data_IF_206306358481
#
_entry.id   IF_206306358481
#
_cell.length_a   1.000
_cell.length_b   1.000
_cell.length_c   1.000
_cell.angle_alpha   90.00
_cell.angle_beta   90.00
_cell.angle_gamma   90.00
#
_symmetry.space_group_name_H-M   'P 1'
#
loop_
_entity.id
_entity.type
_entity.pdbx_description
1 polymer ?
2 non-polymer ?
3 non-polymer ?
4 water ?
#
# COMPACT_ATOMS: atom_id res chain seq x y z
N UNK A 2 17.37 -17.83 0.84
CA UNK A 2 18.35 -17.26 -0.18
C UNK A 2 19.50 -16.54 0.50
N UNK A 3 19.22 -15.45 1.24
CA UNK A 3 20.21 -14.82 2.16
C UNK A 3 20.00 -13.35 2.63
N UNK A 4 20.29 -12.34 1.78
CA UNK A 4 19.99 -10.92 2.10
C UNK A 4 18.50 -10.84 2.40
N UNK A 5 18.09 -9.74 3.03
CA UNK A 5 16.69 -9.55 3.35
C UNK A 5 15.87 -9.41 2.05
N UNK A 6 16.37 -8.64 1.09
CA UNK A 6 15.66 -8.43 -0.18
C UNK A 6 15.48 -9.74 -0.94
N UNK A 7 16.52 -10.57 -0.94
CA UNK A 7 16.49 -11.91 -1.53
C UNK A 7 15.33 -12.73 -1.03
N UNK A 8 15.07 -12.69 0.28
CA UNK A 8 14.02 -13.49 0.88
C UNK A 8 12.63 -13.07 0.37
N UNK A 9 12.49 -11.84 -0.10
CA UNK A 9 11.24 -11.31 -0.62
C UNK A 9 11.15 -11.62 -2.14
N UNK A 10 12.23 -11.31 -2.86
CA UNK A 10 12.40 -11.60 -4.29
C UNK A 10 11.93 -13.00 -4.66
N UNK A 11 12.35 -13.98 -3.88
CA UNK A 11 12.10 -15.39 -4.21
C UNK A 11 10.73 -15.90 -3.72
N UNK A 12 9.86 -15.00 -3.27
CA UNK A 12 8.53 -15.37 -2.79
C UNK A 12 7.39 -14.64 -3.52
N UNK A 13 7.64 -14.20 -4.75
CA UNK A 13 6.55 -13.76 -5.60
C UNK A 13 6.28 -14.84 -6.64
N UNK A 14 5.01 -15.14 -6.89
CA UNK A 14 4.71 -16.02 -8.01
C UNK A 14 3.72 -15.35 -8.91
N UNK A 15 3.71 -15.80 -10.15
CA UNK A 15 3.06 -15.10 -11.22
C UNK A 15 2.08 -16.04 -11.91
N UNK A 16 0.92 -15.50 -12.25
CA UNK A 16 -0.16 -16.23 -12.90
C UNK A 16 -0.59 -15.41 -14.11
N UNK A 17 -0.44 -15.91 -15.31
CA UNK A 17 -0.80 -15.12 -16.49
C UNK A 17 -2.31 -15.09 -16.76
N UNK A 18 -2.77 -14.06 -17.47
CA UNK A 18 -4.19 -13.94 -17.85
C UNK A 18 -5.15 -13.94 -16.67
N UNK A 19 -4.73 -13.34 -15.57
CA UNK A 19 -5.61 -13.20 -14.42
C UNK A 19 -5.48 -11.80 -13.83
N UNK A 20 -6.60 -11.13 -13.56
CA UNK A 20 -7.97 -11.66 -13.76
C UNK A 20 -8.52 -11.60 -15.19
N UNK A 21 -7.82 -10.95 -16.12
CA UNK A 21 -8.24 -10.83 -17.51
C UNK A 21 -7.07 -11.10 -18.42
N UNK A 22 -7.33 -11.39 -19.70
CA UNK A 22 -6.25 -11.68 -20.65
C UNK A 22 -5.20 -10.57 -20.75
N UNK A 23 -3.95 -10.97 -20.96
CA UNK A 23 -2.82 -10.07 -21.02
C UNK A 23 -2.28 -9.55 -19.69
N UNK A 24 -2.96 -9.80 -18.57
CA UNK A 24 -2.52 -9.27 -17.27
C UNK A 24 -1.79 -10.39 -16.48
N UNK A 25 -0.57 -10.11 -16.03
CA UNK A 25 0.17 -11.04 -15.19
C UNK A 25 -0.10 -10.70 -13.74
N UNK A 26 -0.77 -11.61 -13.04
CA UNK A 26 -1.05 -11.42 -11.65
C UNK A 26 0.19 -11.77 -10.83
N UNK A 27 0.60 -10.85 -9.97
CA UNK A 27 1.70 -11.09 -9.04
C UNK A 27 1.14 -11.39 -7.64
N UNK A 28 1.35 -12.62 -7.20
CA UNK A 28 0.83 -13.15 -5.96
C UNK A 28 1.89 -13.07 -4.84
N UNK A 29 1.60 -12.26 -3.81
CA UNK A 29 2.42 -12.21 -2.58
C UNK A 29 2.16 -13.29 -1.54
N UNK A 30 1.31 -14.28 -1.83
CA UNK A 30 1.04 -15.34 -0.83
C UNK A 30 2.30 -16.08 -0.33
N UNK A 31 3.29 -16.37 -1.20
CA UNK A 31 4.49 -17.05 -0.67
C UNK A 31 5.23 -16.21 0.37
N UNK A 32 5.12 -14.89 0.30
CA UNK A 32 5.73 -14.02 1.28
C UNK A 32 5.07 -14.26 2.65
N UNK A 33 3.74 -14.32 2.67
CA UNK A 33 2.99 -14.55 3.89
C UNK A 33 3.24 -15.92 4.48
N UNK A 34 3.43 -16.91 3.60
CA UNK A 34 3.55 -18.31 4.00
C UNK A 34 4.93 -18.66 4.61
N UNK A 35 5.94 -17.89 4.25
CA UNK A 35 7.31 -18.10 4.72
C UNK A 35 7.60 -17.00 5.74
N UNK A 36 7.67 -17.33 7.04
CA UNK A 36 7.75 -16.30 8.07
C UNK A 36 9.04 -15.49 7.95
N UNK A 37 10.12 -16.07 7.42
CA UNK A 37 11.34 -15.30 7.19
C UNK A 37 11.15 -14.24 6.11
N UNK A 38 10.38 -14.56 5.09
CA UNK A 38 10.18 -13.65 3.97
C UNK A 38 9.33 -12.48 4.43
N UNK A 39 8.23 -12.79 5.14
CA UNK A 39 7.34 -11.77 5.68
C UNK A 39 8.09 -10.79 6.58
N UNK A 40 8.88 -11.33 7.50
CA UNK A 40 9.62 -10.50 8.46
C UNK A 40 10.62 -9.63 7.69
N UNK A 41 11.26 -10.21 6.67
CA UNK A 41 12.20 -9.44 5.87
C UNK A 41 11.51 -8.28 5.15
N UNK A 42 10.34 -8.52 4.58
CA UNK A 42 9.60 -7.48 3.87
C UNK A 42 9.22 -6.32 4.80
N UNK A 43 8.69 -6.65 5.98
CA UNK A 43 8.27 -5.65 6.97
C UNK A 43 9.52 -4.87 7.40
N UNK A 44 10.62 -5.56 7.68
CA UNK A 44 11.86 -4.91 8.10
C UNK A 44 12.45 -3.92 7.09
N UNK A 45 12.39 -4.30 5.83
CA UNK A 45 12.89 -3.46 4.78
C UNK A 45 12.06 -2.21 4.63
N UNK A 46 10.73 -2.36 4.66
CA UNK A 46 9.85 -1.21 4.57
C UNK A 46 9.99 -0.28 5.78
N UNK A 47 10.04 -0.87 6.96
CA UNK A 47 10.17 -0.13 8.22
C UNK A 47 11.46 0.66 8.26
N UNK A 48 12.55 0.02 7.84
CA UNK A 48 13.86 0.69 7.87
C UNK A 48 13.92 1.84 6.87
N UNK A 49 13.35 1.65 5.68
CA UNK A 49 13.19 2.75 4.75
C UNK A 49 12.38 3.92 5.33
N UNK A 50 11.22 3.63 5.88
CA UNK A 50 10.37 4.67 6.45
C UNK A 50 11.01 5.44 7.62
N UNK A 51 11.73 4.71 8.47
CA UNK A 51 12.40 5.30 9.62
C UNK A 51 13.57 6.17 9.17
N UNK A 52 14.32 5.71 8.20
CA UNK A 52 15.43 6.51 7.66
C UNK A 52 14.94 7.76 6.92
N UNK A 53 13.76 7.67 6.33
CA UNK A 53 13.29 8.68 5.42
C UNK A 53 12.52 9.78 6.18
N UNK A 54 11.67 9.37 7.12
CA UNK A 54 10.78 10.29 7.82
C UNK A 54 11.06 10.52 9.28
N UNK A 55 12.05 9.83 9.85
CA UNK A 55 12.35 10.03 11.27
C UNK A 55 11.16 9.61 12.12
N UNK A 56 10.83 10.41 13.11
CA UNK A 56 9.68 10.12 13.95
C UNK A 56 8.44 10.89 13.52
N UNK A 57 8.35 11.30 12.26
CA UNK A 57 7.25 12.16 11.83
C UNK A 57 5.99 11.40 11.41
N UNK A 58 6.01 10.06 11.39
CA UNK A 58 4.85 9.30 10.94
C UNK A 58 3.93 9.09 12.13
N UNK A 59 2.65 9.43 11.99
CA UNK A 59 1.67 9.16 13.05
C UNK A 59 0.97 7.80 12.92
N UNK A 60 0.56 7.46 11.69
CA UNK A 60 -0.13 6.22 11.38
C UNK A 60 0.32 5.63 10.06
N UNK A 61 0.21 4.30 9.96
CA UNK A 61 0.17 3.60 8.69
C UNK A 61 -1.31 3.46 8.29
N UNK A 62 -1.60 3.63 7.01
CA UNK A 62 -2.91 3.35 6.45
C UNK A 62 -2.77 2.13 5.53
N UNK A 63 -3.46 1.07 5.85
CA UNK A 63 -3.47 -0.12 5.03
C UNK A 63 -4.67 -0.22 4.09
N UNK A 64 -4.40 -0.59 2.84
CA UNK A 64 -5.44 -0.71 1.82
C UNK A 64 -6.07 -2.12 1.75
N UNK A 65 -7.39 -2.14 1.73
CA UNK A 65 -8.18 -3.36 1.73
C UNK A 65 -7.96 -4.00 0.35
N UNK A 66 -7.71 -5.31 0.23
CA UNK A 66 -7.56 -6.27 1.31
C UNK A 66 -6.11 -6.70 1.50
N UNK A 67 -5.29 -6.63 0.45
CA UNK A 67 -3.91 -7.12 0.58
C UNK A 67 -2.97 -6.18 1.32
N UNK A 68 -3.24 -4.88 1.29
CA UNK A 68 -2.56 -3.96 2.16
C UNK A 68 -2.80 -4.27 3.63
N UNK A 69 -3.95 -4.87 3.96
CA UNK A 69 -4.27 -5.28 5.34
C UNK A 69 -3.30 -6.32 5.89
N UNK A 70 -2.69 -7.10 4.98
CA UNK A 70 -1.69 -8.12 5.36
C UNK A 70 -0.38 -7.57 5.89
N UNK A 71 -0.05 -6.35 5.49
CA UNK A 71 1.24 -5.73 5.81
C UNK A 71 1.12 -4.54 6.76
N UNK A 72 0.07 -3.76 6.65
CA UNK A 72 -0.12 -2.56 7.44
C UNK A 72 0.05 -2.70 8.94
N UNK A 73 -0.68 -3.62 9.55
CA UNK A 73 -0.57 -3.86 11.00
C UNK A 73 0.84 -4.22 11.46
N UNK A 74 1.54 -5.11 10.76
CA UNK A 74 2.90 -5.48 11.19
C UNK A 74 3.85 -4.33 10.95
N UNK A 75 3.67 -3.60 9.87
CA UNK A 75 4.53 -2.47 9.58
C UNK A 75 4.32 -1.41 10.65
N UNK A 76 3.06 -1.08 10.95
CA UNK A 76 2.74 -0.16 12.07
C UNK A 76 3.39 -0.59 13.40
N UNK A 77 3.19 -1.85 13.78
CA UNK A 77 3.75 -2.39 15.00
C UNK A 77 5.26 -2.26 15.03
N UNK A 78 5.89 -2.54 13.90
CA UNK A 78 7.34 -2.46 13.84
C UNK A 78 7.83 -1.03 14.11
N UNK A 79 7.05 -0.04 13.71
CA UNK A 79 7.34 1.37 13.93
C UNK A 79 6.72 1.95 15.23
N UNK A 80 6.05 1.13 16.04
CA UNK A 80 5.42 1.60 17.27
C UNK A 80 4.17 2.43 17.04
N UNK A 81 3.54 2.26 15.90
CA UNK A 81 2.42 3.07 15.50
C UNK A 81 1.13 2.24 15.33
N UNK A 82 0.00 2.94 15.34
CA UNK A 82 -1.27 2.37 14.94
C UNK A 82 -1.46 2.30 13.43
N UNK A 83 -2.41 1.47 13.03
CA UNK A 83 -2.79 1.32 11.63
C UNK A 83 -4.27 1.70 11.49
N UNK A 84 -4.55 2.52 10.49
CA UNK A 84 -5.91 2.85 10.09
C UNK A 84 -6.20 2.13 8.76
N UNK A 85 -7.48 1.98 8.46
CA UNK A 85 -7.98 1.21 7.32
C UNK A 85 -8.69 2.02 6.28
N UNK A 86 -8.37 1.74 5.02
CA UNK A 86 -9.05 2.35 3.88
C UNK A 86 -9.66 1.14 3.17
N UNK A 87 -10.98 1.13 2.99
CA UNK A 87 -11.68 -0.05 2.63
C UNK A 87 -12.38 0.01 1.28
N UNK A 88 -12.63 -1.17 0.73
CA UNK A 88 -13.51 -1.26 -0.43
C UNK A 88 -14.96 -0.90 -0.06
N UNK A 89 -15.75 -0.70 -1.11
CA UNK A 89 -17.12 -0.22 -1.01
C UNK A 89 -18.00 -1.07 -0.13
N UNK A 90 -18.80 -0.38 0.67
CA UNK A 90 -19.81 -0.99 1.53
C UNK A 90 -19.33 -1.76 2.75
N UNK A 91 -18.04 -1.67 3.10
CA UNK A 91 -17.48 -2.42 4.25
C UNK A 91 -17.70 -1.70 5.57
N UNK A 92 -17.58 -0.38 5.53
CA UNK A 92 -17.43 0.42 6.75
C UNK A 92 -18.77 0.90 7.21
N UNK A 93 -18.97 0.89 8.53
CA UNK A 93 -20.16 1.48 9.12
C UNK A 93 -19.88 2.95 9.51
N UNK A 94 -20.96 3.66 9.78
CA UNK A 94 -20.95 5.05 10.21
C UNK A 94 -20.68 6.03 9.08
N UNK A 95 -20.42 7.28 9.42
CA UNK A 95 -20.09 8.28 8.40
C UNK A 95 -18.76 7.98 7.73
N UNK A 96 -18.72 8.10 6.41
CA UNK A 96 -17.52 7.87 5.61
C UNK A 96 -17.32 8.92 4.53
N UNK A 97 -16.09 9.00 4.05
CA UNK A 97 -15.79 9.66 2.79
C UNK A 97 -15.64 8.58 1.74
N UNK A 98 -16.06 8.91 0.53
CA UNK A 98 -16.09 8.01 -0.62
C UNK A 98 -15.14 8.56 -1.73
N UNK A 99 -14.39 7.65 -2.35
CA UNK A 99 -13.61 7.99 -3.57
C UNK A 99 -13.94 6.93 -4.59
N UNK A 100 -14.47 7.34 -5.72
CA UNK A 100 -14.86 6.43 -6.78
C UNK A 100 -14.29 6.94 -8.09
N UNK A 101 -13.24 6.28 -8.58
CA UNK A 101 -12.57 6.64 -9.80
C UNK A 101 -12.87 5.63 -10.92
N UNK A 102 -13.35 6.12 -12.06
CA UNK A 102 -13.42 5.29 -13.26
C UNK A 102 -12.18 5.50 -14.08
N UNK A 103 -11.46 4.41 -14.27
CA UNK A 103 -10.17 4.44 -14.96
C UNK A 103 -10.22 3.58 -16.19
N UNK A 104 -9.21 3.70 -17.04
CA UNK A 104 -9.28 3.04 -18.34
C UNK A 104 -9.46 1.51 -18.17
N UNK A 105 -8.79 0.92 -17.18
CA UNK A 105 -8.75 -0.54 -16.99
C UNK A 105 -9.66 -1.12 -15.87
N UNK A 106 -10.21 -0.27 -15.02
CA UNK A 106 -11.22 -0.68 -14.06
C UNK A 106 -11.63 0.51 -13.18
N UNK A 107 -12.21 0.25 -12.02
CA UNK A 107 -12.51 1.31 -11.04
C UNK A 107 -11.70 1.13 -9.79
N UNK A 108 -11.33 2.24 -9.15
CA UNK A 108 -10.81 2.27 -7.79
C UNK A 108 -11.86 2.96 -6.91
N UNK A 109 -12.51 2.17 -6.06
CA UNK A 109 -13.60 2.64 -5.20
C UNK A 109 -13.24 2.33 -3.77
N UNK A 110 -13.03 3.39 -3.00
CA UNK A 110 -12.56 3.25 -1.63
C UNK A 110 -13.37 4.12 -0.70
N UNK A 111 -13.32 3.77 0.59
CA UNK A 111 -13.99 4.53 1.63
C UNK A 111 -13.13 4.57 2.91
N UNK A 112 -13.35 5.60 3.70
CA UNK A 112 -12.66 5.73 4.97
C UNK A 112 -13.64 6.31 5.96
N UNK A 113 -13.54 5.87 7.22
CA UNK A 113 -14.41 6.44 8.28
C UNK A 113 -14.05 7.91 8.44
N UNK A 114 -15.05 8.76 8.56
CA UNK A 114 -14.83 10.21 8.71
C UNK A 114 -14.03 10.59 9.93
N UNK A 115 -14.03 9.74 10.96
CA UNK A 115 -13.19 10.02 12.11
C UNK A 115 -11.94 9.18 12.17
N UNK A 116 -11.52 8.57 11.05
CA UNK A 116 -10.34 7.69 11.05
C UNK A 116 -9.09 8.42 11.54
N UNK A 117 -8.98 9.68 11.18
CA UNK A 117 -7.86 10.54 11.54
C UNK A 117 -8.36 11.96 11.87
N UNK A 118 -7.58 12.68 12.68
CA UNK A 118 -7.82 14.08 13.00
C UNK A 118 -6.96 14.89 12.04
N UNK A 119 -7.36 16.14 11.77
CA UNK A 119 -6.64 16.96 10.78
C UNK A 119 -5.18 17.13 11.17
N UNK A 120 -4.26 17.15 10.21
CA UNK A 120 -2.85 17.38 10.48
C UNK A 120 -2.01 16.14 10.74
N UNK A 121 -2.66 14.99 10.86
CA UNK A 121 -1.95 13.75 11.10
C UNK A 121 -1.20 13.27 9.86
N UNK A 122 -0.01 12.71 10.09
CA UNK A 122 0.89 12.30 9.04
C UNK A 122 0.83 10.81 8.86
N UNK A 123 0.67 10.38 7.61
CA UNK A 123 0.36 9.00 7.29
C UNK A 123 1.21 8.45 6.13
N UNK A 124 1.54 7.17 6.26
CA UNK A 124 2.11 6.42 5.15
C UNK A 124 1.11 5.35 4.73
N UNK A 125 0.83 5.29 3.43
CA UNK A 125 -0.06 4.30 2.87
C UNK A 125 0.71 3.03 2.45
N UNK A 126 0.17 1.84 2.71
CA UNK A 126 0.79 0.61 2.24
C UNK A 126 -0.24 -0.26 1.48
N UNK A 127 0.20 -0.83 0.36
CA UNK A 127 -0.52 -1.89 -0.35
C UNK A 127 0.50 -2.92 -0.81
N UNK A 128 0.01 -4.06 -1.27
CA UNK A 128 0.91 -5.10 -1.78
C UNK A 128 1.64 -4.68 -3.06
N UNK A 129 0.95 -3.92 -3.90
CA UNK A 129 1.39 -3.71 -5.28
C UNK A 129 0.83 -2.41 -5.85
N UNK A 130 1.70 -1.71 -6.56
CA UNK A 130 1.40 -0.54 -7.34
C UNK A 130 1.44 -0.87 -8.84
N UNK A 131 0.35 -0.57 -9.52
CA UNK A 131 0.22 -0.73 -10.94
C UNK A 131 -0.04 0.66 -11.51
N UNK A 132 -1.27 0.99 -11.91
CA UNK A 132 -1.56 2.33 -12.49
C UNK A 132 -1.47 3.45 -11.45
N UNK A 133 -1.62 3.11 -10.17
CA UNK A 133 -1.74 4.12 -9.11
C UNK A 133 -3.15 4.63 -8.80
N UNK A 134 -4.14 4.12 -9.53
CA UNK A 134 -5.52 4.47 -9.32
C UNK A 134 -5.98 4.28 -7.88
N UNK A 135 -5.62 3.15 -7.32
CA UNK A 135 -6.02 2.80 -5.96
C UNK A 135 -5.34 3.67 -4.92
N UNK A 136 -4.03 3.79 -4.98
CA UNK A 136 -3.29 4.61 -4.02
C UNK A 136 -3.65 6.08 -4.20
N UNK A 137 -3.91 6.49 -5.43
CA UNK A 137 -4.31 7.86 -5.69
C UNK A 137 -5.66 8.15 -5.03
N UNK A 138 -6.59 7.20 -5.13
CA UNK A 138 -7.88 7.35 -4.45
C UNK A 138 -7.71 7.40 -2.91
N UNK A 139 -6.81 6.58 -2.38
CA UNK A 139 -6.49 6.59 -0.96
C UNK A 139 -5.94 7.92 -0.53
N UNK A 140 -4.99 8.50 -1.29
CA UNK A 140 -4.43 9.81 -0.97
C UNK A 140 -5.48 10.88 -1.00
N UNK A 141 -6.43 10.78 -1.94
CA UNK A 141 -7.55 11.75 -1.98
C UNK A 141 -8.37 11.72 -0.68
N UNK A 142 -8.74 10.53 -0.23
CA UNK A 142 -9.53 10.39 0.99
C UNK A 142 -8.79 10.95 2.19
N UNK A 143 -7.50 10.67 2.24
CA UNK A 143 -6.70 11.12 3.39
C UNK A 143 -6.55 12.65 3.39
N UNK A 144 -6.38 13.24 2.23
CA UNK A 144 -6.31 14.68 2.10
C UNK A 144 -7.62 15.36 2.46
N UNK A 145 -8.75 14.70 2.19
CA UNK A 145 -10.04 15.27 2.57
C UNK A 145 -10.29 15.20 4.11
N UNK A 146 -9.57 14.31 4.81
CA UNK A 146 -9.51 14.34 6.29
C UNK A 146 -8.42 15.30 6.79
N UNK A 147 -7.82 16.06 5.87
CA UNK A 147 -6.70 16.95 6.16
C UNK A 147 -5.49 16.23 6.76
N UNK A 148 -5.32 14.97 6.42
CA UNK A 148 -4.13 14.23 6.79
C UNK A 148 -3.06 14.57 5.75
N UNK A 149 -1.78 14.50 6.13
CA UNK A 149 -0.66 14.66 5.20
C UNK A 149 -0.12 13.29 4.85
N UNK A 150 -0.11 12.96 3.55
CA UNK A 150 0.45 11.69 3.13
C UNK A 150 1.94 11.89 2.88
N UNK A 151 2.77 11.35 3.76
CA UNK A 151 4.21 11.40 3.66
C UNK A 151 4.77 10.57 2.50
N UNK A 152 4.18 9.40 2.24
CA UNK A 152 4.71 8.45 1.29
C UNK A 152 3.71 7.28 1.11
N UNK A 153 3.79 6.65 -0.03
CA UNK A 153 3.08 5.39 -0.29
C UNK A 153 4.14 4.34 -0.55
N UNK A 154 3.92 3.12 -0.07
CA UNK A 154 4.87 2.03 -0.26
C UNK A 154 4.17 0.75 -0.63
N UNK A 155 4.90 -0.14 -1.28
CA UNK A 155 4.40 -1.45 -1.63
C UNK A 155 5.54 -2.46 -1.74
N UNK A 156 5.18 -3.73 -1.78
CA UNK A 156 6.17 -4.75 -2.07
C UNK A 156 6.58 -4.75 -3.52
N UNK A 157 5.59 -4.69 -4.39
CA UNK A 157 5.76 -4.84 -5.83
C UNK A 157 5.31 -3.58 -6.56
N UNK A 158 6.05 -3.22 -7.61
CA UNK A 158 5.68 -2.14 -8.53
C UNK A 158 5.82 -2.60 -10.01
N UNK A 159 4.79 -2.31 -10.82
CA UNK A 159 4.76 -2.57 -12.27
C UNK A 159 5.10 -1.30 -12.99
N UNK A 160 6.37 -1.17 -13.35
CA UNK A 160 6.88 0.14 -13.76
C UNK A 160 6.31 0.63 -15.10
N UNK A 161 5.93 -0.27 -15.98
CA UNK A 161 5.38 0.16 -17.29
C UNK A 161 4.06 0.91 -17.13
N UNK A 162 3.38 0.73 -15.99
CA UNK A 162 2.07 1.36 -15.77
C UNK A 162 2.09 2.77 -15.14
N UNK A 163 3.27 3.28 -14.85
CA UNK A 163 3.50 4.69 -14.49
C UNK A 163 2.79 5.14 -13.22
N UNK A 164 2.58 4.20 -12.31
CA UNK A 164 1.99 4.49 -11.02
C UNK A 164 2.72 5.58 -10.23
N UNK A 165 4.05 5.54 -10.23
CA UNK A 165 4.86 6.54 -9.53
C UNK A 165 4.55 7.97 -10.02
N UNK A 166 4.41 8.10 -11.34
CA UNK A 166 4.09 9.37 -11.99
C UNK A 166 2.75 9.87 -11.50
N UNK A 167 1.76 8.98 -11.50
CA UNK A 167 0.40 9.35 -11.12
C UNK A 167 0.35 9.88 -9.69
N UNK A 168 1.16 9.29 -8.80
CA UNK A 168 1.19 9.68 -7.40
C UNK A 168 1.99 10.97 -7.15
N UNK A 169 3.01 11.24 -7.95
CA UNK A 169 3.85 12.43 -7.75
C UNK A 169 2.94 13.64 -7.58
N UNK A 170 3.27 14.58 -6.67
CA UNK A 170 4.53 14.62 -5.90
C UNK A 170 4.59 13.78 -4.61
N UNK A 171 3.57 12.99 -4.29
CA UNK A 171 3.63 12.08 -3.13
C UNK A 171 4.74 11.04 -3.39
N UNK A 172 5.74 10.97 -2.51
CA UNK A 172 6.85 10.03 -2.67
C UNK A 172 6.36 8.56 -2.73
N UNK A 173 7.12 7.69 -3.40
CA UNK A 173 6.76 6.29 -3.52
C UNK A 173 7.98 5.38 -3.38
N UNK A 174 7.78 4.23 -2.76
CA UNK A 174 8.85 3.25 -2.60
C UNK A 174 8.32 1.83 -2.67
N UNK A 175 8.97 1.02 -3.50
CA UNK A 175 8.69 -0.41 -3.59
C UNK A 175 9.96 -1.24 -3.34
N UNK A 176 9.76 -2.46 -2.89
CA UNK A 176 10.85 -3.44 -2.73
C UNK A 176 11.33 -4.08 -4.06
N UNK A 177 10.38 -4.43 -4.91
CA UNK A 177 10.62 -5.17 -6.14
C UNK A 177 9.94 -4.49 -7.31
N UNK A 178 10.61 -4.44 -8.45
CA UNK A 178 10.09 -3.80 -9.65
C UNK A 178 10.08 -4.82 -10.77
N UNK A 179 8.92 -4.91 -11.42
CA UNK A 179 8.72 -5.69 -12.63
C UNK A 179 8.23 -4.72 -13.69
N UNK A 180 8.27 -5.15 -14.94
CA UNK A 180 7.67 -4.35 -16.02
C UNK A 180 6.14 -4.23 -15.80
X LIG B 1 -13.23 -4.73 5.88
X LIG C 1 -3.67 0.03 -9.42
X LIG C 1 -4.81 0.77 -8.79
X LIG C 1 -2.35 0.65 -8.87
X LIG C 1 -3.83 -0.03 -10.94
X LIG C 1 -3.70 -1.51 -8.96
X LIG C 1 -3.18 -1.81 -7.68
X LIG C 1 -4.25 -2.55 -6.87
X LIG C 1 -4.88 -3.62 -7.60
X LIG C 1 -3.60 -3.22 -5.66
X LIG C 1 -4.61 -3.27 -4.65
X LIG C 1 -3.17 -4.59 -6.18
X LIG C 1 -3.26 -5.58 -5.16
X LIG C 1 -4.14 -4.83 -7.38
X LIG C 1 -3.42 -5.20 -8.62
X LIG C 1 -3.35 -4.51 -9.81
X LIG C 1 -2.60 -5.20 -10.69
X LIG C 1 -2.18 -6.35 -10.09
X LIG C 1 -1.42 -7.42 -10.55
X LIG C 1 -0.92 -7.45 -11.81
X LIG C 1 -1.21 -8.49 -9.68
X LIG C 1 -1.70 -8.45 -8.40
X LIG C 1 -2.45 -7.40 -7.97
X LIG C 1 -2.72 -6.37 -8.81
#
# INVERSE_FOLDING_TARGET
>A
MADSELQLVEQRIRSFPDFPTPGVVFRDISPVLKDPASFRAAIGLLARHLKATHGGRIDYIAGLDSRGFLFGPSLAQELGLGCVLIRKRGKLPGPTLWASYSLEYGKAELEIQKDALEPGQRVVVVDDLLATGGTMNAACELLGRLQAEVLECVSLVELTSLKGREKLAPVPFFSLLQYE
>B hetero
1 CL CL
>C hetero
1 AMP P O1P O2P O3P O5' C5' C4' O4' C3' O3' C2' O2' C1' N9 C8 N7 C5 C6 N6 N1 C2 N3 C4
#
